data_IF_141172418966
#
_entry.id   IF_141172418966
#
_cell.length_a   1.000
_cell.length_b   1.000
_cell.length_c   1.000
_cell.angle_alpha   90.00
_cell.angle_beta   90.00
_cell.angle_gamma   90.00
#
_symmetry.space_group_name_H-M   'P 1'
#
loop_
_entity.id
_entity.type
_entity.pdbx_description
1 polymer ?
#
# COMPACT_ATOMS: atom_id res chain seq x y z
N UNK A 1 9.67 -17.81 -3.28
CA UNK A 1 10.42 -17.60 -4.09
C UNK A 1 10.15 -15.98 -4.54
N UNK A 2 11.24 -15.25 -4.78
CA UNK A 2 11.62 -13.51 -4.96
C UNK A 2 10.45 -13.77 -6.32
N UNK A 3 9.38 -12.98 -6.31
CA UNK A 3 9.03 -12.49 -8.14
C UNK A 3 10.43 -12.73 -8.77
N UNK A 4 10.09 -12.97 -10.12
CA UNK A 4 11.57 -12.80 -10.96
C UNK A 4 11.09 -11.32 -11.55
N UNK A 5 11.75 -10.77 -11.66
CA UNK A 5 11.61 -9.22 -11.93
C UNK A 5 11.32 -9.13 -13.38
N UNK A 6 10.88 -8.47 -14.16
CA UNK A 6 9.96 -8.44 -15.51
C UNK A 6 11.14 -8.51 -16.14
N UNK A 7 11.89 -9.57 -16.84
CA UNK A 7 13.01 -9.87 -17.19
C UNK A 7 12.72 -10.74 -18.20
N UNK A 8 12.64 -10.58 -19.68
CA UNK A 8 12.19 -11.38 -20.55
C UNK A 8 12.77 -11.44 -21.60
N UNK A 9 13.07 -12.73 -22.51
CA UNK A 9 13.48 -12.43 -23.96
C UNK A 9 12.36 -11.88 -25.17
N UNK A 10 13.04 -10.69 -25.38
CA UNK A 10 12.22 -9.65 -25.94
C UNK A 10 12.23 -9.73 -27.52
N UNK A 11 13.65 -10.37 -28.42
CA UNK A 11 13.68 -10.17 -29.52
C UNK A 11 14.33 -11.60 -30.17
N UNK A 12 14.44 -11.93 -31.05
CA UNK A 12 15.15 -13.28 -31.54
C UNK A 12 15.56 -12.83 -32.72
N UNK A 13 16.47 -13.35 -33.47
CA UNK A 13 17.01 -13.54 -35.12
C UNK A 13 18.20 -14.57 -35.50
N UNK A 14 17.68 -15.74 -35.97
CA UNK A 14 18.45 -17.00 -36.04
C UNK A 14 18.81 -17.34 -37.55
N UNK A 15 17.84 -17.14 -38.58
CA UNK A 15 17.77 -17.34 -39.90
C UNK A 15 17.36 -16.35 -40.82
N UNK A 16 18.41 -16.47 -42.05
CA UNK A 16 18.41 -14.93 -42.63
C UNK A 16 19.02 -15.53 -44.01
N UNK A 17 19.61 -16.86 -43.84
CA UNK A 17 20.40 -17.43 -45.45
C UNK A 17 20.52 -18.39 -45.39
N UNK A 18 21.17 -18.88 -46.70
CA UNK A 18 21.19 -20.80 -47.16
C UNK A 18 22.25 -20.85 -46.74
N UNK A 19 23.13 -20.46 -46.99
CA UNK A 19 24.91 -20.53 -46.76
C UNK A 19 25.47 -20.30 -45.09
N UNK A 20 24.89 -18.72 -44.86
CA UNK A 20 25.78 -18.29 -43.46
C UNK A 20 24.72 -17.18 -43.21
N UNK A 21 24.06 -17.70 -42.07
CA UNK A 21 23.18 -16.20 -41.15
C UNK A 21 24.53 -15.49 -41.06
N UNK A 22 23.63 -13.58 -41.07
CA UNK A 22 24.72 -12.75 -40.43
C UNK A 22 23.47 -12.00 -39.49
N UNK A 23 24.27 -11.22 -38.54
CA UNK A 23 23.21 -10.43 -37.32
C UNK A 23 22.17 -11.12 -36.39
N UNK A 24 22.90 -12.47 -36.31
CA UNK A 24 22.31 -13.47 -35.32
C UNK A 24 22.09 -13.00 -33.74
N UNK A 25 20.93 -12.39 -32.88
CA UNK A 25 21.25 -12.31 -31.54
C UNK A 25 19.75 -12.86 -30.81
N UNK A 26 19.43 -12.80 -29.36
CA UNK A 26 19.06 -13.01 -28.70
C UNK A 26 18.65 -11.85 -28.01
N UNK A 27 18.08 -10.59 -27.54
CA UNK A 27 17.34 -9.88 -26.71
C UNK A 27 16.79 -9.87 -25.18
N UNK A 28 16.92 -9.80 -24.72
CA UNK A 28 16.60 -9.75 -23.54
C UNK A 28 16.37 -8.48 -22.79
N UNK A 29 14.89 -8.34 -22.20
CA UNK A 29 14.69 -6.54 -21.60
C UNK A 29 14.74 -6.73 -20.43
N UNK A 30 14.90 -5.55 -19.28
CA UNK A 30 14.85 -5.93 -17.55
C UNK A 30 14.35 -3.92 -17.27
N UNK A 31 13.33 -4.16 -16.64
CA UNK A 31 13.43 -3.01 -15.83
C UNK A 31 14.83 -2.04 -16.00
N UNK A 32 14.61 -0.55 -15.52
CA UNK A 32 15.84 0.21 -14.92
C UNK A 32 15.79 -0.38 -13.48
N UNK A 33 17.35 -0.44 -13.16
CA UNK A 33 17.61 -0.68 -11.80
C UNK A 33 17.71 -2.39 -11.20
N UNK A 34 16.66 -3.13 -12.51
CA UNK A 34 17.02 -4.62 -12.24
C UNK A 34 18.28 -5.06 -12.04
N UNK A 35 18.77 -5.90 -10.97
CA UNK A 35 20.41 -6.14 -11.50
C UNK A 35 20.05 -7.83 -11.99
N UNK A 36 20.64 -8.10 -13.00
CA UNK A 36 20.57 -8.80 -13.53
C UNK A 36 22.28 -10.11 -13.47
N UNK A 37 22.69 -9.52 -12.02
CA UNK A 37 24.21 -10.41 -11.85
C UNK A 37 23.59 -11.77 -11.46
N UNK A 38 24.16 -12.24 -12.44
CA UNK A 38 24.29 -14.50 -12.27
C UNK A 38 23.05 -14.81 -13.22
N UNK A 39 22.10 -14.10 -13.85
CA UNK A 39 21.72 -14.31 -14.73
C UNK A 39 22.11 -14.53 -16.40
N UNK A 40 21.13 -15.79 -16.85
CA UNK A 40 22.28 -16.44 -17.97
C UNK A 40 21.18 -16.75 -19.30
N UNK A 41 21.54 -16.58 -20.61
CA UNK A 41 21.13 -16.78 -21.34
C UNK A 41 21.69 -18.33 -21.99
N UNK A 42 20.56 -19.24 -22.38
CA UNK A 42 21.58 -20.76 -22.52
C UNK A 42 20.41 -21.40 -23.74
N UNK A 43 21.53 -21.77 -24.85
CA UNK A 43 21.12 -22.47 -26.10
C UNK A 43 20.46 -23.42 -26.31
N UNK A 44 19.78 -24.05 -26.78
CA UNK A 44 19.37 -25.91 -26.77
C UNK A 44 18.89 -26.17 -28.37
N UNK A 45 19.66 -27.27 -28.71
CA UNK A 45 19.91 -28.24 -29.67
C UNK A 45 18.04 -29.06 -29.69
N UNK A 46 17.16 -28.16 -30.19
CA UNK A 46 15.68 -29.01 -30.28
C UNK A 46 15.63 -30.92 -30.92
N UNK A 47 17.06 -31.25 -31.57
CA UNK A 47 17.22 -32.83 -32.31
C UNK A 47 17.12 -34.05 -31.05
N UNK A 48 18.54 -33.09 -29.73
CA UNK A 48 18.46 -34.24 -28.73
C UNK A 48 18.15 -33.35 -27.45
N UNK A 49 17.93 -32.33 -27.22
CA UNK A 49 17.66 -31.31 -25.98
C UNK A 49 18.58 -30.67 -25.63
N UNK A 50 19.66 -30.69 -25.92
CA UNK A 50 21.11 -30.70 -25.52
C UNK A 50 21.40 -29.07 -25.53
N UNK A 51 22.05 -28.48 -24.62
CA UNK A 51 22.22 -27.13 -24.39
C UNK A 51 23.44 -27.52 -24.81
N UNK A 52 24.21 -26.62 -26.48
CA UNK A 52 25.26 -26.03 -26.53
C UNK A 52 26.02 -24.56 -26.57
N UNK A 53 25.63 -24.28 -26.10
CA UNK A 53 26.21 -22.49 -25.64
C UNK A 53 25.43 -21.51 -24.50
N UNK A 54 25.83 -21.00 -24.01
CA UNK A 54 25.56 -20.01 -22.55
C UNK A 54 26.66 -19.00 -22.15
N UNK A 55 25.68 -17.54 -21.96
CA UNK A 55 26.64 -16.69 -21.28
C UNK A 55 25.67 -15.96 -20.82
N UNK A 56 26.39 -14.80 -19.67
CA UNK A 56 25.37 -14.42 -19.07
C UNK A 56 24.74 -12.87 -19.59
N UNK A 57 23.87 -12.87 -19.08
CA UNK A 57 22.90 -11.13 -19.63
C UNK A 57 24.13 -10.10 -19.74
N UNK A 58 24.52 -9.90 -18.71
CA UNK A 58 25.61 -8.95 -18.74
C UNK A 58 26.40 -8.41 -19.25
N UNK A 59 26.66 -9.87 -19.80
CA UNK A 59 27.94 -9.78 -21.26
C UNK A 59 27.26 -9.28 -22.34
N UNK A 60 25.84 -9.03 -22.54
CA UNK A 60 25.81 -8.25 -24.12
C UNK A 60 26.03 -7.13 -23.93
N UNK A 61 25.82 -6.58 -25.35
CA UNK A 61 25.97 -4.82 -25.64
C UNK A 61 24.27 -4.52 -24.79
N UNK A 62 24.49 -3.56 -23.97
CA UNK A 62 23.78 -2.82 -23.36
C UNK A 62 23.28 -1.47 -23.90
N UNK A 63 21.71 -1.22 -24.20
CA UNK A 63 21.54 0.07 -24.20
C UNK A 63 20.22 -0.03 -23.03
N UNK A 64 19.60 1.47 -23.14
CA UNK A 64 18.48 2.01 -22.26
C UNK A 64 17.62 2.99 -22.84
N UNK A 65 16.60 2.81 -22.41
CA UNK A 65 15.37 4.03 -22.40
C UNK A 65 15.54 4.29 -21.13
N UNK A 66 13.70 5.59 -21.19
CA UNK A 66 14.03 6.13 -19.70
C UNK A 66 12.68 4.65 -18.33
N UNK A 67 12.80 4.06 -18.92
CA UNK A 67 11.79 2.76 -18.37
C UNK A 67 12.58 1.30 -18.06
N UNK A 68 13.23 0.93 -19.05
CA UNK A 68 13.77 -0.42 -19.81
C UNK A 68 15.28 -0.38 -20.30
N UNK A 69 15.80 -1.18 -19.70
CA UNK A 69 17.28 -1.46 -20.57
C UNK A 69 17.46 -2.95 -21.29
N UNK A 70 17.93 -2.86 -22.82
CA UNK A 70 18.04 -3.90 -23.65
C UNK A 70 19.45 -4.37 -23.23
N UNK A 71 20.04 -5.99 -23.46
CA UNK A 71 20.94 -6.62 -23.64
C UNK A 71 20.88 -7.65 -24.74
N UNK A 72 21.92 -7.33 -26.06
CA UNK A 72 21.48 -7.99 -26.96
C UNK A 72 23.14 -9.26 -26.96
N UNK A 73 22.69 -10.08 -27.27
CA UNK A 73 23.45 -11.35 -27.08
C UNK A 73 23.28 -12.04 -28.69
N UNK A 74 24.64 -11.62 -28.85
CA UNK A 74 25.00 -12.26 -30.70
C UNK A 74 25.84 -13.55 -30.39
N UNK A 75 26.08 -14.84 -31.20
CA UNK A 75 26.67 -15.72 -31.34
C UNK A 75 27.83 -15.70 -30.43
N UNK A 76 29.01 -14.90 -30.49
CA UNK A 76 29.96 -14.17 -30.06
C UNK A 76 30.02 -14.43 -29.00
N UNK A 77 28.86 -13.13 -28.36
CA UNK A 77 28.65 -13.38 -26.64
C UNK A 77 28.58 -14.57 -25.96
N UNK A 78 27.68 -15.57 -27.12
CA UNK A 78 26.87 -16.90 -26.38
C UNK A 78 28.46 -17.83 -26.48
N UNK A 79 29.01 -17.51 -27.31
CA UNK A 79 30.14 -18.72 -26.96
C UNK A 79 29.97 -19.64 -27.96
N UNK A 80 29.04 -19.18 -29.25
CA UNK A 80 29.00 -20.14 -30.38
C UNK A 80 29.47 -19.19 -31.74
N UNK A 81 29.78 -20.19 -32.91
CA UNK A 81 29.41 -19.54 -34.15
C UNK A 81 28.26 -18.81 -34.55
N UNK A 82 27.01 -19.38 -34.28
CA UNK A 82 25.99 -19.34 -34.29
C UNK A 82 24.96 -20.05 -33.71
N UNK A 83 23.59 -19.37 -33.98
CA UNK A 83 22.34 -19.51 -33.25
C UNK A 83 22.35 -21.22 -33.88
N UNK A 84 21.23 -21.75 -33.83
CA UNK A 84 20.84 -22.71 -34.55
C UNK A 84 19.23 -22.63 -35.47
N UNK A 85 19.10 -23.38 -36.24
CA UNK A 85 18.64 -22.73 -37.13
C UNK A 85 17.30 -24.14 -37.33
N UNK A 86 17.67 -25.07 -36.35
CA UNK A 86 16.66 -26.37 -36.62
C UNK A 86 15.15 -26.60 -36.04
N UNK A 87 14.86 -27.19 -36.84
CA UNK A 87 13.52 -27.30 -36.89
C UNK A 87 12.97 -28.57 -35.38
N UNK A 88 12.60 -28.44 -34.42
CA UNK A 88 12.87 -27.13 -33.26
C UNK A 88 14.14 -27.01 -32.93
N UNK A 89 14.48 -25.56 -32.41
CA UNK A 89 15.96 -25.10 -31.46
C UNK A 89 15.35 -24.18 -30.70
N UNK A 90 16.21 -23.91 -29.96
CA UNK A 90 15.69 -23.25 -28.37
C UNK A 90 16.38 -22.17 -27.53
N UNK A 91 15.96 -21.06 -27.01
CA UNK A 91 16.82 -20.66 -25.83
C UNK A 91 15.73 -20.52 -24.41
N UNK A 92 16.99 -20.76 -23.40
CA UNK A 92 15.97 -20.51 -22.33
C UNK A 92 16.94 -19.43 -21.35
N UNK A 93 16.19 -18.52 -20.93
CA UNK A 93 16.22 -17.09 -19.99
C UNK A 93 16.76 -18.24 -18.36
N UNK A 94 17.31 -17.87 -17.98
CA UNK A 94 17.84 -18.48 -16.35
C UNK A 94 18.41 -17.24 -15.43
N UNK A 95 17.37 -17.50 -14.24
CA UNK A 95 17.60 -16.26 -13.60
C UNK A 95 18.94 -16.25 -12.22
N UNK A 96 19.37 -15.60 -11.65
CA UNK A 96 20.32 -15.45 -10.51
C UNK A 96 20.27 -16.68 -9.37
N UNK A 97 19.19 -17.28 -9.13
CA UNK A 97 18.96 -18.84 -8.55
C UNK A 97 19.37 -20.11 -9.33
N UNK A 98 19.25 -19.61 -10.69
CA UNK A 98 19.30 -20.88 -11.43
C UNK A 98 17.88 -21.65 -11.84
N UNK A 99 16.27 -20.92 -11.62
CA UNK A 99 15.44 -21.02 -11.99
C UNK A 99 15.45 -20.65 -13.59
N UNK A 100 14.51 -21.63 -14.50
CA UNK A 100 14.49 -21.03 -15.94
C UNK A 100 13.17 -20.13 -15.69
N UNK A 101 13.02 -19.12 -16.55
CA UNK A 101 12.15 -18.02 -16.14
C UNK A 101 11.50 -18.15 -17.37
N UNK A 102 11.99 -18.26 -18.76
CA UNK A 102 11.15 -18.91 -19.97
C UNK A 102 12.44 -20.01 -20.89
N UNK A 103 11.34 -20.49 -21.30
CA UNK A 103 12.13 -21.70 -22.22
C UNK A 103 11.53 -21.99 -23.09
N UNK A 104 11.89 -21.25 -24.65
CA UNK A 104 11.54 -20.60 -26.03
C UNK A 104 12.05 -21.50 -26.71
N UNK A 105 10.96 -21.91 -27.52
CA UNK A 105 11.39 -22.65 -28.72
C UNK A 105 11.03 -21.98 -30.16
N UNK A 106 11.08 -22.31 -31.52
CA UNK A 106 10.90 -21.85 -32.72
C UNK A 106 10.99 -23.09 -33.16
N UNK A 107 9.69 -22.93 -34.63
CA UNK A 107 9.29 -24.30 -35.07
C UNK A 107 8.94 -24.63 -34.57
N UNK A 108 8.40 -25.24 -33.56
CA UNK A 108 8.08 -26.68 -32.61
C UNK A 108 8.57 -26.69 -31.37
N UNK A 109 8.28 -27.84 -30.38
CA UNK A 109 8.86 -27.84 -29.14
C UNK A 109 9.30 -28.88 -28.84
N UNK A 110 10.21 -28.94 -27.83
CA UNK A 110 11.07 -30.29 -27.24
C UNK A 110 11.40 -30.46 -26.13
N UNK A 111 11.64 -31.33 -25.60
CA UNK A 111 12.34 -31.06 -24.12
C UNK A 111 13.49 -31.42 -24.07
N UNK A 112 13.96 -30.59 -23.40
CA UNK A 112 15.29 -30.19 -22.87
C UNK A 112 16.16 -31.62 -21.84
N UNK A 113 17.21 -32.33 -22.02
CA UNK A 113 18.04 -33.48 -22.09
C UNK A 113 18.61 -33.20 -20.82
N UNK A 114 19.54 -31.72 -21.16
CA UNK A 114 20.78 -31.49 -19.63
C UNK A 114 20.09 -30.43 -19.86
N UNK A 115 21.03 -29.42 -19.13
CA UNK A 115 21.14 -28.20 -18.30
C UNK A 115 20.63 -27.71 -17.77
N UNK A 116 19.92 -26.22 -17.28
CA UNK A 116 18.95 -25.90 -16.65
C UNK A 116 17.49 -25.88 -16.58
N UNK A 117 17.07 -26.57 -17.93
CA UNK A 117 16.00 -26.72 -18.07
C UNK A 117 15.91 -27.96 -18.19
N UNK A 118 16.48 -28.94 -18.36
CA UNK A 118 16.54 -30.42 -18.18
C UNK A 118 14.72 -30.96 -17.86
N UNK A 119 14.23 -31.80 -18.68
CA UNK A 119 13.10 -32.25 -18.32
C UNK A 119 12.03 -31.24 -18.12
N UNK A 120 11.90 -30.18 -19.01
CA UNK A 120 11.00 -28.80 -18.79
C UNK A 120 10.67 -28.74 -20.64
N UNK A 121 9.47 -29.20 -21.25
CA UNK A 121 9.03 -28.85 -22.77
C UNK A 121 9.35 -27.03 -22.72
N UNK A 122 9.47 -26.90 -23.93
CA UNK A 122 9.88 -25.49 -24.53
C UNK A 122 8.47 -25.28 -24.68
N UNK A 123 8.30 -23.76 -25.38
CA UNK A 123 7.15 -23.31 -25.56
C UNK A 123 7.31 -22.57 -26.63
N UNK A 124 6.96 -23.24 -27.82
CA UNK A 124 6.61 -22.94 -29.76
C UNK A 124 6.19 -21.46 -29.32
N UNK A 125 7.42 -20.28 -29.81
CA UNK A 125 6.56 -19.21 -30.23
C UNK A 125 5.45 -18.82 -31.01
N UNK A 126 5.70 -20.04 -31.44
CA UNK A 126 4.33 -19.65 -33.16
C UNK A 126 4.93 -19.02 -33.97
N UNK A 127 5.79 -18.44 -34.14
CA UNK A 127 6.56 -17.70 -35.64
C UNK A 127 7.83 -17.97 -35.65
N UNK A 128 8.55 -18.14 -36.88
CA UNK A 128 9.49 -18.17 -37.78
C UNK A 128 10.06 -17.62 -38.83
N UNK A 129 11.76 -17.93 -38.72
CA UNK A 129 12.51 -17.11 -39.75
C UNK A 129 12.17 -18.33 -41.13
N UNK A 130 13.00 -18.29 -41.71
CA UNK A 130 13.58 -18.66 -42.66
C UNK A 130 14.66 -18.32 -44.02
N UNK A 131 15.27 -19.14 -44.22
CA UNK A 131 16.20 -18.70 -45.55
C UNK A 131 16.63 -17.65 -46.51
N UNK A 132 14.99 -16.95 -46.71
CA UNK A 132 14.71 -16.04 -46.74
C UNK A 132 14.34 -15.32 -46.50
N UNK A 133 14.06 -14.92 -44.61
CA UNK A 133 13.97 -13.90 -44.11
C UNK A 133 15.15 -12.72 -44.63
N UNK A 134 14.40 -11.26 -44.80
CA UNK A 134 15.84 -10.17 -45.07
C UNK A 134 16.74 -10.06 -44.15
N UNK A 135 17.73 -9.84 -44.17
CA UNK A 135 18.48 -9.55 -43.60
C UNK A 135 18.10 -7.97 -42.69
N UNK A 136 18.36 -7.93 -41.60
CA UNK A 136 18.02 -6.49 -40.37
C UNK A 136 16.34 -7.13 -40.22
N UNK A 137 16.22 -8.02 -40.18
CA UNK A 137 14.66 -8.98 -39.82
C UNK A 137 14.83 -9.36 -38.33
N UNK A 138 13.85 -9.70 -37.72
CA UNK A 138 14.01 -10.13 -36.75
C UNK A 138 12.09 -10.64 -36.27
N UNK A 139 12.24 -11.81 -35.16
CA UNK A 139 10.85 -12.39 -34.36
C UNK A 139 11.17 -11.32 -33.35
N UNK A 140 9.64 -10.72 -32.67
CA UNK A 140 9.56 -9.43 -32.20
C UNK A 140 8.51 -9.53 -30.97
N UNK A 141 8.55 -9.82 -30.02
CA UNK A 141 7.50 -9.25 -28.92
C UNK A 141 7.17 -8.08 -29.28
N UNK A 142 5.48 -7.97 -29.22
CA UNK A 142 4.43 -6.49 -29.51
C UNK A 142 3.83 -6.35 -28.53
N UNK A 143 2.90 -5.68 -28.51
CA UNK A 143 1.64 -5.18 -27.48
C UNK A 143 1.92 -4.05 -26.70
N UNK A 144 1.21 -4.08 -25.90
CA UNK A 144 1.23 -3.05 -24.90
C UNK A 144 1.34 -3.93 -23.36
N UNK A 145 2.40 -2.99 -22.59
CA UNK A 145 2.10 -4.05 -21.40
C UNK A 145 3.53 -4.08 -20.39
N UNK A 146 4.09 -4.53 -19.80
CA UNK A 146 5.09 -4.74 -18.75
C UNK A 146 6.11 -5.23 -18.63
N UNK A 147 5.16 -7.25 -18.60
CA UNK A 147 5.48 -8.38 -18.29
C UNK A 147 5.71 -9.20 -19.47
N UNK A 148 6.22 -10.43 -19.63
CA UNK A 148 7.04 -10.69 -21.09
C UNK A 148 4.83 -11.15 -21.75
N UNK A 149 4.09 -11.99 -20.90
CA UNK A 149 2.82 -12.50 -21.38
C UNK A 149 1.87 -11.27 -22.38
N UNK A 150 2.03 -10.08 -21.78
CA UNK A 150 1.24 -8.59 -22.48
C UNK A 150 1.81 -8.99 -23.70
N UNK A 151 2.60 -9.13 -24.20
CA UNK A 151 3.24 -9.23 -25.72
C UNK A 151 3.18 -10.59 -26.27
N UNK A 152 2.82 -10.31 -27.84
CA UNK A 152 2.52 -11.42 -28.39
C UNK A 152 4.05 -11.48 -29.20
N UNK A 153 4.52 -12.89 -29.73
CA UNK A 153 5.41 -12.93 -30.86
C UNK A 153 4.76 -13.03 -31.99
N UNK A 154 5.53 -11.96 -33.15
CA UNK A 154 5.30 -11.82 -34.20
C UNK A 154 6.09 -12.23 -35.28
N UNK A 155 5.75 -12.18 -36.46
CA UNK A 155 6.53 -12.81 -37.69
C UNK A 155 7.71 -11.41 -37.71
N UNK A 156 8.38 -12.44 -38.77
CA UNK A 156 9.99 -11.26 -38.79
C UNK A 156 9.39 -9.56 -39.72
N UNK A 157 10.19 -8.54 -38.83
CA UNK A 157 9.76 -7.42 -39.07
C UNK A 157 11.13 -6.65 -38.69
N UNK A 158 11.51 -5.47 -39.13
CA UNK A 158 12.64 -4.48 -39.76
C UNK A 158 13.08 -5.12 -37.85
N UNK A 159 14.47 -5.52 -37.19
CA UNK A 159 15.03 -5.42 -36.20
C UNK A 159 15.20 -4.38 -35.39
N UNK A 160 15.24 -4.48 -34.32
CA UNK A 160 15.55 -3.26 -33.40
C UNK A 160 16.52 -3.56 -31.80
N UNK A 161 17.64 -4.20 -32.27
CA UNK A 161 18.28 -4.33 -31.64
C UNK A 161 18.75 -3.22 -30.62
N UNK A 162 18.82 -3.49 -29.22
CA UNK A 162 19.32 -2.48 -28.34
C UNK A 162 18.24 -1.48 -28.43
N UNK A 163 17.04 -1.65 -28.68
CA UNK A 163 15.57 -0.84 -28.40
C UNK A 163 14.84 -1.48 -28.43
N UNK A 164 13.26 -0.42 -28.03
CA UNK A 164 12.11 -0.89 -28.14
C UNK A 164 11.50 -1.59 -29.16
N UNK A 165 10.93 -2.83 -29.64
CA UNK A 165 10.48 -3.32 -30.80
C UNK A 165 9.38 -1.98 -31.35
N UNK A 166 9.32 -2.36 -32.48
CA UNK A 166 8.16 -1.86 -32.97
C UNK A 166 6.73 -2.39 -33.15
N UNK A 167 6.33 -1.23 -32.22
CA UNK A 167 4.53 -1.95 -31.74
C UNK A 167 4.54 -2.33 -30.44
N UNK A 168 5.78 -2.13 -30.09
CA UNK A 168 5.79 -2.38 -28.39
C UNK A 168 5.59 -1.21 -27.67
N UNK A 169 5.08 -1.13 -26.27
CA UNK A 169 4.47 -0.30 -25.65
C UNK A 169 5.16 -0.65 -23.89
N UNK A 170 5.92 -0.46 -23.35
CA UNK A 170 6.15 -0.68 -22.07
C UNK A 170 4.96 0.49 -21.22
N UNK A 171 4.23 0.08 -20.55
CA UNK A 171 3.51 0.83 -19.14
C UNK A 171 4.16 0.71 -17.65
N UNK A 172 4.44 1.51 -17.10
CA UNK A 172 4.30 1.59 -15.74
C UNK A 172 3.15 1.41 -14.78
N UNK A 173 3.39 0.74 -13.56
CA UNK A 173 2.52 0.82 -12.68
C UNK A 173 1.46 3.02 -12.30
N UNK A 174 0.51 2.59 -11.92
CA UNK A 174 -0.19 4.04 -11.56
C UNK A 174 1.02 4.58 -10.59
N UNK A 175 0.93 5.92 -11.07
CA UNK A 175 2.02 6.48 -9.89
C UNK A 175 1.16 6.69 -8.65
N UNK A 176 1.74 6.82 -8.02
CA UNK A 176 0.86 7.11 -6.70
C UNK A 176 0.02 6.06 -5.89
N UNK A 177 -0.12 5.00 -6.78
CA UNK A 177 -1.25 4.19 -6.23
C UNK A 177 -0.52 2.93 -4.40
N UNK A 178 -1.50 3.21 -3.99
CA UNK A 178 -1.68 2.50 -2.75
C UNK A 178 -2.95 2.91 -2.39
N UNK A 179 -3.20 0.62 -0.94
CA UNK A 179 -4.48 1.07 -0.51
C UNK A 179 -4.65 1.92 0.79
N UNK A 180 -5.48 2.84 0.51
CA UNK A 180 -5.81 4.45 1.39
C UNK A 180 -6.57 3.91 2.45
N UNK A 181 -7.86 3.04 2.37
CA UNK A 181 -8.75 3.29 3.40
C UNK A 181 -9.72 2.04 3.44
N UNK A 182 -9.94 1.06 4.47
CA UNK A 182 -10.91 0.06 4.22
C UNK A 182 -12.09 0.13 5.48
N UNK A 183 -12.84 -0.82 5.79
CA UNK A 183 -13.62 -0.91 6.42
C UNK A 183 -14.03 -2.69 5.84
N UNK A 184 -13.84 -3.89 7.34
CA UNK A 184 -14.12 -4.89 7.07
C UNK A 184 -14.99 -5.46 8.36
N UNK A 185 -14.87 -4.77 9.56
CA UNK A 185 -15.96 -5.67 10.77
C UNK A 185 -16.24 -4.03 11.54
N UNK A 186 -17.80 -4.41 11.33
CA UNK A 186 -18.62 -3.48 12.67
C UNK A 186 -19.58 -4.62 13.52
N UNK A 187 -20.51 -3.81 14.29
CA UNK A 187 -21.34 -4.32 15.42
C UNK A 187 -22.07 -4.89 14.52
N UNK A 188 -22.37 -6.00 14.44
CA UNK A 188 -23.74 -6.61 14.18
C UNK A 188 -23.15 -7.96 12.99
N UNK A 189 -23.76 -7.14 11.88
CA UNK A 189 -23.54 -7.97 10.73
C UNK A 189 -22.47 -7.28 9.74
N UNK A 190 -21.45 -7.62 9.08
CA UNK A 190 -20.85 -6.56 8.81
C UNK A 190 -21.17 -5.87 7.54
N UNK A 191 -21.58 -4.43 7.45
CA UNK A 191 -22.17 -3.55 6.66
C UNK A 191 -21.52 -2.72 6.23
N UNK A 192 -21.26 -1.99 4.85
CA UNK A 192 -20.79 -0.50 4.71
C UNK A 192 -19.22 -1.23 4.45
N UNK A 193 -18.74 -2.06 4.19
CA UNK A 193 -17.75 -2.68 4.08
C UNK A 193 -17.11 -2.22 2.68
N UNK A 194 -15.82 -1.92 2.58
CA UNK A 194 -14.76 -1.23 0.75
C UNK A 194 -13.73 -0.95 1.08
N UNK A 195 -13.18 -0.93 0.31
CA UNK A 195 -11.54 -0.53 -0.32
C UNK A 195 -11.65 0.79 -0.64
N UNK A 196 -10.65 1.36 -0.69
CA UNK A 196 -10.35 2.35 -1.43
C UNK A 196 -8.60 1.82 -2.05
N UNK A 197 -8.86 2.61 -3.41
CA UNK A 197 -7.20 2.60 -3.80
C UNK A 197 -7.04 4.02 -3.92
N UNK A 198 -6.22 5.00 -3.69
CA UNK A 198 -5.66 6.35 -4.27
C UNK A 198 -4.87 6.22 -5.16
N UNK A 199 -4.64 7.01 -6.19
CA UNK A 199 -3.68 7.33 -7.46
C UNK A 199 -3.47 8.49 -7.56
N UNK A 200 -2.19 9.39 -7.80
CA UNK A 200 -2.15 10.38 -8.30
C UNK A 200 -3.39 10.74 -9.42
N UNK A 201 -3.70 12.52 -9.45
CA UNK A 201 -4.60 12.64 -10.33
C UNK A 201 -4.39 12.82 -11.85
N UNK A 202 -5.32 11.93 -12.59
CA UNK A 202 -5.51 11.50 -13.86
C UNK A 202 -4.42 10.01 -14.20
N UNK A 203 -3.99 9.86 -13.28
CA UNK A 203 -3.35 8.10 -13.44
C UNK A 203 -3.96 7.19 -14.31
N UNK A 204 -3.17 6.76 -15.57
CA UNK A 204 -4.20 5.64 -15.90
C UNK A 204 -3.93 4.02 -14.90
N UNK A 205 -5.44 3.82 -14.60
CA UNK A 205 -5.82 3.19 -13.68
C UNK A 205 -5.96 1.45 -14.61
N UNK A 206 -6.14 1.59 -15.86
CA UNK A 206 -6.42 0.17 -16.94
C UNK A 206 -5.86 -0.89 -16.71
N UNK A 207 -6.41 -1.81 -15.92
CA UNK A 207 -6.49 -3.28 -15.56
C UNK A 207 -5.91 -3.50 -13.90
N UNK A 208 -5.83 -2.13 -13.48
CA UNK A 208 -5.22 -2.51 -11.47
C UNK A 208 -6.33 -3.04 -11.36
N UNK A 209 -6.38 -4.16 -10.44
CA UNK A 209 -6.90 -4.91 -9.84
C UNK A 209 -6.54 -4.71 -8.35
N UNK A 210 -7.78 -5.54 -7.09
CA UNK A 210 -7.63 -5.76 -5.85
C UNK A 210 -7.79 -7.09 -5.78
N UNK A 211 -6.97 -7.68 -5.28
CA UNK A 211 -6.97 -9.12 -4.91
C UNK A 211 -6.90 -9.39 -3.48
N UNK A 212 -7.94 -10.22 -2.99
CA UNK A 212 -8.47 -10.69 -1.19
C UNK A 212 -7.70 -12.10 -1.13
N UNK A 213 -7.55 -11.87 -0.09
CA UNK A 213 -6.54 -13.17 0.58
C UNK A 213 -7.24 -14.08 1.19
N UNK A 214 -7.43 -14.85 2.07
CA UNK A 214 -7.86 -15.65 3.08
C UNK A 214 -6.59 -15.86 3.66
N UNK A 215 -6.22 -15.10 5.74
CA UNK A 215 -5.41 -16.08 6.46
C UNK A 215 -5.49 -16.95 6.39
N UNK A 216 -6.45 -18.03 6.11
CA UNK A 216 -6.64 -19.62 5.89
C UNK A 216 -5.75 -20.01 5.03
N UNK A 217 -4.87 -20.09 4.95
CA UNK A 217 -4.05 -20.50 3.82
C UNK A 217 -3.60 -19.99 2.85
N UNK A 218 -3.53 -18.56 2.89
CA UNK A 218 -2.95 -17.31 1.99
C UNK A 218 -3.45 -17.35 0.45
N UNK A 219 -4.77 -18.08 0.46
CA UNK A 219 -5.03 -18.09 -1.30
C UNK A 219 -5.98 -16.93 -1.48
N UNK A 220 -6.31 -16.49 -2.86
CA UNK A 220 -7.21 -15.47 -2.95
C UNK A 220 -8.23 -16.06 -3.54
N UNK A 221 -9.52 -15.62 -2.50
CA UNK A 221 -10.66 -15.31 -2.51
C UNK A 221 -12.35 -14.75 -3.47
N UNK A 222 -10.94 -13.03 -3.57
CA UNK A 222 -11.63 -12.50 -4.59
C UNK A 222 -10.87 -11.85 -5.30
N UNK A 223 -11.38 -11.14 -6.44
CA UNK A 223 -10.22 -10.28 -7.13
C UNK A 223 -11.43 -9.22 -7.89
N UNK A 224 -11.15 -8.32 -7.56
CA UNK A 224 -11.87 -6.95 -7.97
C UNK A 224 -11.15 -6.08 -9.08
N UNK A 225 -11.48 -5.17 -10.08
CA UNK A 225 -11.60 -4.37 -10.86
C UNK A 225 -11.48 -3.03 -10.57
N UNK A 226 -10.30 -2.06 -10.53
CA UNK A 226 -10.69 -0.69 -10.02
C UNK A 226 -11.73 0.32 -10.82
N UNK A 227 -11.28 -0.40 -12.43
CA UNK A 227 -12.30 0.54 -13.15
C UNK A 227 -13.75 -0.07 -13.33
N UNK A 228 -13.89 -1.41 -12.70
CA UNK A 228 -14.95 -2.51 -13.19
C UNK A 228 -16.22 -2.01 -11.94
N UNK A 229 -15.47 -2.12 -10.41
CA UNK A 229 -16.06 -2.01 -9.18
C UNK A 229 -16.08 -0.72 -8.86
N UNK A 230 -15.22 0.10 -8.79
CA UNK A 230 -14.63 1.27 -8.47
C UNK A 230 -15.60 2.64 -8.51
N UNK A 231 -16.25 3.04 -7.50
CA UNK A 231 -16.36 4.63 -8.02
C UNK A 231 -15.51 5.97 -7.80
N UNK A 232 -14.85 6.38 -8.89
CA UNK A 232 -13.95 7.53 -8.91
C UNK A 232 -14.53 8.94 -8.01
N UNK A 233 -13.91 9.41 -7.73
CA UNK A 233 -13.92 10.84 -6.92
C UNK A 233 -12.48 11.29 -6.95
N UNK A 234 -12.23 13.08 -6.93
CA UNK A 234 -11.36 13.48 -6.70
C UNK A 234 -11.08 14.93 -6.38
N UNK A 235 -9.60 14.69 -6.09
CA UNK A 235 -9.44 16.24 -5.25
C UNK A 235 -8.19 17.25 -6.38
N UNK A 236 -7.92 17.93 -5.57
CA UNK A 236 -6.51 18.79 -6.76
C UNK A 236 -5.50 18.04 -6.60
N UNK A 237 -5.46 16.79 -6.30
CA UNK A 237 -3.55 16.23 -6.21
C UNK A 237 -3.96 14.52 -6.43
N UNK A 238 -5.05 14.15 -6.43
CA UNK A 238 -5.57 12.55 -6.22
C UNK A 238 -6.75 11.97 -6.99
N UNK A 239 -6.97 10.92 -7.22
CA UNK A 239 -8.21 10.91 -7.24
C UNK A 239 -8.14 9.19 -6.30
N UNK A 240 -9.62 9.43 -6.13
CA UNK A 240 -9.81 8.05 -4.73
C UNK A 240 -10.44 7.53 -5.83
N UNK A 241 -10.51 5.92 -5.78
CA UNK A 241 -11.20 5.24 -6.42
C UNK A 241 -11.62 4.23 -5.39
N UNK A 242 -13.23 3.69 -4.82
CA UNK A 242 -13.44 3.52 -3.76
C UNK A 242 -14.75 2.45 -4.76
N UNK A 243 -14.51 1.03 -4.41
CA UNK A 243 -14.80 -0.61 -4.60
C UNK A 243 -15.88 -0.72 -2.85
N UNK A 244 -16.91 -0.10 -3.15
CA UNK A 244 -18.07 -1.13 -2.23
C UNK A 244 -18.26 -2.65 -2.12
N UNK A 245 -18.54 -3.15 -1.14
CA UNK A 245 -18.38 -4.38 -0.85
C UNK A 245 -19.86 -4.99 -0.31
N UNK A 246 -20.46 -6.30 -0.91
CA UNK A 246 -21.25 -6.98 -0.20
C UNK A 246 -21.20 -6.88 1.43
N UNK A 247 -22.41 -7.16 1.94
CA UNK A 247 -22.08 -7.41 3.64
C UNK A 247 -21.36 -9.07 3.46
N UNK A 248 -20.26 -8.69 4.22
CA UNK A 248 -19.53 -9.66 4.43
C UNK A 248 -18.45 -10.29 3.82
N UNK A 249 -18.68 -8.76 2.74
CA UNK A 249 -17.55 -9.12 1.65
C UNK A 249 -15.74 -9.02 1.69
N UNK A 250 -15.36 -8.72 2.96
CA UNK A 250 -14.36 -9.28 3.35
C UNK A 250 -14.25 -10.38 4.79
N UNK A 251 -13.41 -10.59 4.87
CA UNK A 251 -12.75 -11.34 5.72
C UNK A 251 -12.77 -10.72 7.18
N UNK A 252 -12.98 -11.06 8.03
CA UNK A 252 -13.10 -10.60 9.56
C UNK A 252 -11.76 -12.10 10.29
N UNK A 253 -11.21 -13.02 9.72
CA UNK A 253 -10.43 -14.22 9.90
C UNK A 253 -8.95 -12.89 10.48
N UNK A 254 -8.23 -14.19 11.44
CA UNK A 254 -7.02 -13.74 12.05
C UNK A 254 -5.78 -13.84 10.00
N UNK A 255 -5.51 -12.19 10.05
CA UNK A 255 -4.45 -12.18 9.12
C UNK A 255 -5.02 -12.23 8.02
N UNK A 256 -5.82 -11.66 7.58
CA UNK A 256 -6.58 -11.37 6.45
C UNK A 256 -5.82 -10.16 5.48
N UNK A 257 -5.68 -10.74 3.97
CA UNK A 257 -4.90 -10.18 2.89
C UNK A 257 -5.79 -8.73 1.86
N UNK A 258 -4.98 -8.17 1.68
CA UNK A 258 -5.51 -7.13 0.44
C UNK A 258 -4.02 -7.22 0.18
N UNK A 259 -4.42 -7.73 -1.70
CA UNK A 259 -3.18 -6.85 -2.71
C UNK A 259 -3.65 -5.78 -3.57
N UNK A 260 -2.81 -4.79 -3.81
CA UNK A 260 -3.04 -3.90 -4.94
C UNK A 260 -2.51 -4.09 -5.88
N UNK A 261 -2.80 -4.61 -7.11
CA UNK A 261 -1.69 -5.41 -8.51
C UNK A 261 -2.26 -4.31 -9.53
N UNK A 262 -0.85 -4.04 -10.05
CA UNK A 262 -1.37 -3.32 -11.14
C UNK A 262 -1.81 -3.99 -12.45
N UNK A 263 -1.95 -3.45 -13.81
CA UNK A 263 -2.62 -4.10 -15.07
C UNK A 263 -1.87 -5.27 -15.29
N UNK A 264 -0.81 -5.94 -15.04
CA UNK A 264 -0.01 -6.88 -15.50
C UNK A 264 0.14 -8.00 -14.45
N UNK A 265 -0.79 -7.68 -13.26
CA UNK A 265 -0.22 -8.64 -12.28
C UNK A 265 0.64 -8.63 -10.87
N UNK A 266 1.47 -7.92 -11.42
CA UNK A 266 2.37 -6.68 -10.48
C UNK A 266 1.96 -6.67 -9.35
N UNK A 267 2.22 -6.99 -7.75
CA UNK A 267 1.77 -6.16 -7.02
C UNK A 267 2.49 -5.14 -6.39
N UNK A 268 1.49 -3.66 -6.64
CA UNK A 268 2.05 -2.70 -6.25
C UNK A 268 2.43 -2.81 -4.50
N UNK A 269 1.18 -3.51 -3.77
CA UNK A 269 0.97 -3.63 -2.42
C UNK A 269 0.66 -4.68 -1.89
N UNK A 270 0.84 -5.24 -0.78
CA UNK A 270 0.57 -6.49 0.06
C UNK A 270 0.26 -6.58 1.27
N UNK A 271 -0.98 -5.66 1.96
CA UNK A 271 -1.48 -5.32 3.35
C UNK A 271 -2.27 -6.56 3.97
N UNK A 272 -2.15 -6.58 5.42
CA UNK A 272 -2.80 -7.60 5.76
C UNK A 272 -3.74 -6.95 7.15
N UNK A 273 -4.41 -7.20 7.93
CA UNK A 273 -4.95 -7.24 9.37
C UNK A 273 -4.96 -8.24 10.43
N UNK A 274 -4.77 -7.95 11.65
CA UNK A 274 -4.73 -8.82 12.57
C UNK A 274 -3.59 -9.38 12.54
N UNK A 275 -2.59 -9.27 11.45
CA UNK A 275 -1.53 -10.14 11.80
C UNK A 275 -0.95 -10.20 10.42
N UNK A 276 0.02 -11.06 10.07
CA UNK A 276 0.66 -11.30 8.63
C UNK A 276 0.01 -12.73 8.10
N UNK A 277 -0.02 -12.47 6.98
CA UNK A 277 -0.13 -13.79 5.95
C UNK A 277 0.74 -14.01 5.25
N UNK A 278 1.49 -15.11 4.30
CA UNK A 278 2.23 -15.25 3.11
C UNK A 278 1.48 -16.44 2.67
N UNK A 279 1.21 -15.23 0.93
CA UNK A 279 0.21 -15.82 -0.02
C UNK A 279 0.79 -17.70 -0.70
N UNK A 280 -0.21 -18.25 -0.56
CA UNK A 280 0.16 -19.77 -1.68
C UNK A 280 -0.43 -19.62 -3.03
N UNK A 281 -1.12 -18.41 -3.55
CA UNK A 281 -1.24 -18.82 -4.78
C UNK A 281 -2.04 -16.85 -4.96
N UNK A 282 -2.08 -16.53 -6.11
CA UNK A 282 -2.61 -15.53 -6.68
C UNK A 282 -1.21 -14.59 -6.88
N UNK A 283 -2.08 -13.29 -7.85
CA UNK A 283 -0.80 -12.72 -8.00
C UNK A 283 0.45 -12.06 -6.30
N UNK A 284 -0.14 -12.42 -5.45
CA UNK A 284 1.07 -12.40 -4.46
C UNK A 284 2.14 -13.58 -4.02
N UNK A 285 1.78 -14.23 -4.94
CA UNK A 285 2.17 -15.87 -4.16
C UNK A 285 3.94 -15.69 -3.90
N UNK A 286 3.89 -16.44 -2.78
CA UNK A 286 5.43 -16.50 -1.90
C UNK A 286 5.47 -15.21 -1.51
N UNK A 287 4.67 -14.52 -1.11
CA UNK A 287 5.19 -12.75 -0.56
C UNK A 287 4.60 -12.92 0.96
N UNK A 288 5.07 -12.50 1.68
CA UNK A 288 4.37 -12.09 3.18
C UNK A 288 4.06 -10.83 3.33
N UNK A 289 2.41 -10.61 3.49
CA UNK A 289 2.14 -9.63 3.69
C UNK A 289 2.75 -8.54 4.79
N UNK A 290 2.46 -6.79 4.62
CA UNK A 290 2.66 -6.17 5.96
C UNK A 290 1.52 -5.95 6.46
N UNK A 291 1.73 -6.91 8.17
CA UNK A 291 0.58 -5.70 8.97
C UNK A 291 0.45 -4.66 9.43
N UNK A 292 -0.79 -3.66 9.11
CA UNK A 292 -1.36 -2.41 9.07
C UNK A 292 -1.37 -1.96 10.51
N UNK A 293 -1.33 -3.42 11.70
CA UNK A 293 -1.41 -3.02 13.30
C UNK A 293 -2.21 -2.12 13.74
N UNK A 294 -3.48 -1.87 13.18
CA UNK A 294 -4.89 -1.47 13.25
C UNK A 294 -5.56 -2.62 12.93
N UNK A 295 -7.00 -2.85 13.86
CA UNK A 295 -8.25 -3.55 14.03
C UNK A 295 -9.39 -3.17 13.79
N UNK A 296 -10.42 -3.37 13.26
CA UNK A 296 -11.43 -3.69 13.69
C UNK A 296 -12.23 -4.57 14.24
N UNK A 297 -13.65 -4.56 14.82
CA UNK A 297 -13.94 -5.38 15.86
C UNK A 297 -15.38 -4.94 16.07
N UNK A 298 -16.07 -5.82 16.86
CA UNK A 298 -17.82 -6.19 16.72
C UNK A 298 -18.17 -4.64 17.85
N UNK A 299 -17.50 -3.75 18.12
CA UNK A 299 -17.85 -2.79 18.73
C UNK A 299 -17.13 -1.27 18.07
N UNK A 300 -16.38 -1.53 16.29
CA UNK A 300 -16.52 -0.37 15.47
C UNK A 300 -18.15 -0.53 14.92
N UNK A 301 -18.02 0.99 15.15
CA UNK A 301 -19.39 1.66 14.27
C UNK A 301 -19.51 1.68 12.62
N UNK A 302 -20.71 1.47 12.47
CA UNK A 302 -20.70 1.00 10.77
C UNK A 302 -21.11 2.72 10.41
N UNK A 303 -19.95 2.86 9.17
CA UNK A 303 -19.06 4.09 8.63
C UNK A 303 -18.27 4.59 9.14
N UNK A 304 -17.31 3.68 10.20
CA UNK A 304 -16.07 4.46 10.62
C UNK A 304 -15.15 3.30 9.62
N UNK A 305 -14.04 3.47 9.73
CA UNK A 305 -13.06 2.94 8.78
C UNK A 305 -11.82 2.66 8.90
N UNK A 306 -10.84 2.22 8.68
CA UNK A 306 -9.23 2.41 8.96
C UNK A 306 -8.67 3.02 7.99
N UNK A 307 -7.92 3.86 8.43
CA UNK A 307 -7.30 5.40 7.55
C UNK A 307 -5.92 5.24 7.26
N UNK A 308 -5.10 4.99 6.46
CA UNK A 308 -4.07 5.51 5.65
C UNK A 308 -3.45 7.23 5.92
N UNK A 309 -3.01 7.57 6.53
CA UNK A 309 -2.18 8.92 6.20
C UNK A 309 -0.74 8.90 4.90
N UNK A 310 -0.67 10.30 4.48
CA UNK A 310 0.36 10.60 4.17
C UNK A 310 1.66 10.42 4.85
N UNK A 311 1.55 10.00 6.04
CA UNK A 311 3.16 9.22 6.66
C UNK A 311 3.32 8.02 6.30
N UNK A 312 2.72 7.03 5.99
CA UNK A 312 2.04 5.83 5.98
C UNK A 312 1.74 5.25 7.35
N UNK A 313 1.25 5.77 8.09
CA UNK A 313 0.85 5.10 9.40
C UNK A 313 -0.65 5.02 9.31
N UNK A 314 -1.15 4.40 9.62
CA UNK A 314 -2.83 3.82 9.95
C UNK A 314 -3.30 4.01 11.13
N UNK A 315 -4.46 4.63 11.20
CA UNK A 315 -5.29 5.21 12.29
C UNK A 315 -6.12 4.11 12.65
N UNK A 316 -6.58 4.20 13.81
CA UNK A 316 -7.47 3.43 14.33
C UNK A 316 -9.27 3.72 13.63
N UNK A 317 -10.12 3.02 13.92
CA UNK A 317 -11.38 3.09 13.52
C UNK A 317 -11.70 4.31 13.93
N UNK A 318 -12.38 5.38 12.55
CA UNK A 318 -12.83 6.54 12.80
C UNK A 318 -14.01 6.83 11.56
N UNK A 319 -14.69 7.82 11.55
CA UNK A 319 -15.88 7.92 10.53
C UNK A 319 -15.01 8.29 9.20
N UNK A 320 -15.85 7.58 8.24
CA UNK A 320 -14.42 7.20 7.25
C UNK A 320 -14.74 8.06 5.87
N UNK A 321 -13.12 8.07 5.45
CA UNK A 321 -13.48 9.77 5.00
C UNK A 321 -13.41 9.36 2.92
N UNK A 322 -14.50 8.06 2.81
CA UNK A 322 -14.14 7.77 1.56
C UNK A 322 -14.50 8.29 0.33
N UNK A 323 -13.86 8.41 -0.63
CA UNK A 323 -13.77 9.63 -1.58
C UNK A 323 -12.97 10.47 -1.79
N UNK A 324 -12.13 10.58 -0.41
CA UNK A 324 -11.25 11.67 0.11
C UNK A 324 -10.09 11.92 0.59
N UNK A 325 -9.54 12.92 0.56
CA UNK A 325 -8.35 12.82 1.38
C UNK A 325 -8.39 12.64 3.16
N UNK A 326 -7.54 11.68 3.98
CA UNK A 326 -7.19 11.09 5.03
C UNK A 326 -6.59 12.25 5.76
N UNK A 327 -7.33 12.78 6.05
CA UNK A 327 -6.88 13.96 7.01
C UNK A 327 -6.76 13.49 8.48
N UNK A 328 -5.48 13.83 8.94
CA UNK A 328 -5.16 13.78 10.93
C UNK A 328 -6.33 13.81 11.58
N UNK A 329 -7.21 13.33 12.31
CA UNK A 329 -7.76 13.56 13.47
C UNK A 329 -6.99 14.43 14.41
N UNK A 330 -6.99 15.42 14.54
CA UNK A 330 -6.49 16.08 15.75
C UNK A 330 -7.20 16.43 16.69
N UNK A 331 -7.81 16.01 17.78
CA UNK A 331 -8.52 16.38 18.61
C UNK A 331 -7.90 16.58 20.14
N UNK A 332 -8.36 17.80 21.04
CA UNK A 332 -7.38 17.96 22.25
C UNK A 332 -8.43 18.60 23.00
N UNK A 333 -8.39 18.97 24.34
CA UNK A 333 -8.79 20.12 25.05
C UNK A 333 -7.90 21.07 25.16
N UNK A 334 -8.42 22.60 23.91
CA UNK A 334 -8.01 23.04 23.81
C UNK A 334 -7.41 24.48 25.09
N UNK A 335 -8.39 24.55 25.62
CA UNK A 335 -8.38 25.62 26.39
C UNK A 335 -9.71 25.29 27.67
N UNK A 336 -9.66 25.80 29.26
CA UNK A 336 -10.58 25.41 29.55
C UNK A 336 -10.47 26.82 31.12
N UNK A 337 -11.61 27.21 32.12
CA UNK A 337 -11.37 27.97 32.25
C UNK A 337 -12.31 27.42 34.08
N UNK A 338 -11.93 27.15 35.17
CA UNK A 338 -12.24 26.50 36.26
C UNK A 338 -12.37 27.26 37.86
N UNK A 339 -11.99 28.44 37.79
CA UNK A 339 -11.71 29.32 39.38
C UNK A 339 -11.98 30.69 38.75
N UNK A 340 -12.68 31.31 39.58
CA UNK A 340 -12.80 32.84 39.92
C UNK A 340 -12.23 32.79 41.48
N UNK A 341 -11.82 34.06 41.46
CA UNK A 341 -11.68 34.98 43.05
C UNK A 341 -13.70 35.17 43.18
N UNK A 342 -13.80 34.32 44.22
CA UNK A 342 -14.90 34.77 44.45
C UNK A 342 -16.04 33.55 44.45
N UNK A 343 -17.25 33.58 43.32
CA UNK A 343 -17.80 32.65 43.14
C UNK A 343 -17.55 32.30 41.49
N UNK A 344 -16.79 31.14 41.39
CA UNK A 344 -16.60 30.73 40.23
C UNK A 344 -17.81 30.42 38.87
N UNK A 345 -17.67 31.95 38.10
CA UNK A 345 -18.85 32.36 36.88
C UNK A 345 -17.91 32.35 35.73
N UNK A 346 -18.72 32.18 34.45
CA UNK A 346 -18.04 31.94 33.38
C UNK A 346 -17.47 30.75 33.02
N UNK A 347 -17.02 29.21 33.70
CA UNK A 347 -16.54 28.54 33.71
C UNK A 347 -16.80 27.87 31.77
N UNK A 348 -15.61 27.35 31.60
CA UNK A 348 -15.67 26.99 30.28
C UNK A 348 -15.01 25.34 29.63
N UNK A 349 -14.96 24.53 29.12
CA UNK A 349 -14.11 23.80 28.05
C UNK A 349 -14.00 23.74 26.65
N UNK A 350 -13.33 24.49 26.09
CA UNK A 350 -12.90 24.42 24.48
C UNK A 350 -12.32 23.42 23.98
N UNK A 351 -12.53 22.60 23.22
CA UNK A 351 -11.94 21.25 22.60
C UNK A 351 -11.60 21.91 21.41
N UNK A 352 -10.86 21.65 20.58
CA UNK A 352 -10.08 21.69 19.41
C UNK A 352 -10.55 20.89 18.41
N UNK A 353 -10.87 20.13 17.01
CA UNK A 353 -10.83 19.64 16.50
C UNK A 353 -10.43 19.59 14.86
N UNK A 354 -9.87 18.91 14.08
CA UNK A 354 -9.41 19.44 12.47
C UNK A 354 -10.91 19.53 11.81
N UNK A 355 -10.47 20.70 11.16
CA UNK A 355 -11.82 21.50 10.41
C UNK A 355 -13.01 20.29 9.53
N UNK A 356 -13.87 20.72 10.18
CA UNK A 356 -15.28 19.37 9.40
C UNK A 356 -15.29 18.22 10.11
N UNK A 357 -14.22 17.32 10.74
CA UNK A 357 -14.29 16.57 11.62
C UNK A 357 -15.57 15.71 12.18
N UNK A 358 -15.91 14.87 12.05
CA UNK A 358 -16.83 14.38 12.73
C UNK A 358 -16.75 13.77 14.51
N UNK A 359 -17.25 14.84 14.97
CA UNK A 359 -17.86 14.52 16.35
C UNK A 359 -18.89 13.80 17.10
N UNK A 360 -19.74 13.08 16.31
CA UNK A 360 -20.81 12.64 16.73
C UNK A 360 -20.43 11.37 17.79
N UNK A 361 -20.68 11.49 19.28
CA UNK A 361 -20.43 10.42 20.24
C UNK A 361 -19.35 10.88 20.64
N UNK A 362 -18.34 11.85 20.63
CA UNK A 362 -17.46 12.43 21.37
C UNK A 362 -17.65 12.94 22.69
N UNK A 363 -17.29 12.95 23.92
CA UNK A 363 -17.84 13.36 24.63
C UNK A 363 -16.61 13.55 25.79
N UNK A 364 -16.99 14.51 26.83
CA UNK A 364 -16.14 15.20 27.91
C UNK A 364 -16.65 14.68 29.59
N UNK A 365 -15.67 13.47 29.74
CA UNK A 365 -15.88 13.24 31.60
C UNK A 365 -15.13 14.16 32.26
N UNK A 366 -15.80 14.75 33.34
CA UNK A 366 -15.93 15.15 34.63
C UNK A 366 -15.11 14.40 36.05
N UNK A 367 -14.30 14.67 36.30
CA UNK A 367 -13.69 13.75 37.61
C UNK A 367 -13.90 14.76 38.98
N UNK A 368 -13.79 13.82 40.04
CA UNK A 368 -14.00 14.43 41.12
C UNK A 368 -12.41 14.57 41.57
N UNK A 369 -11.86 15.24 42.57
CA UNK A 369 -10.54 14.60 43.48
C UNK A 369 -10.78 14.11 44.37
N UNK A 370 -12.52 13.83 44.80
CA UNK A 370 -12.61 13.37 45.90
C UNK A 370 -13.22 11.46 45.47
N UNK A 371 -12.10 10.92 45.38
CA UNK A 371 -12.17 9.70 44.87
C UNK A 371 -11.51 9.32 43.78
N UNK A 372 -11.88 10.34 42.75
CA UNK A 372 -11.51 9.88 41.42
C UNK A 372 -12.77 9.59 40.29
N UNK A 373 -14.20 9.68 40.82
CA UNK A 373 -15.17 9.58 40.31
C UNK A 373 -15.78 10.04 38.92
N UNK A 374 -16.24 9.93 38.06
CA UNK A 374 -16.87 10.65 37.26
C UNK A 374 -18.39 11.56 37.75
N UNK A 375 -18.23 12.71 38.07
CA UNK A 375 -19.41 13.27 38.43
C UNK A 375 -20.03 14.42 37.10
N UNK A 376 -19.65 14.16 36.14
CA UNK A 376 -20.59 14.49 34.66
C UNK A 376 -20.29 14.34 33.37
N UNK A 377 -20.86 13.96 32.69
CA UNK A 377 -20.63 13.82 30.87
C UNK A 377 -21.56 14.69 30.34
N UNK A 378 -20.51 15.62 29.10
CA UNK A 378 -20.63 16.35 28.71
C UNK A 378 -21.28 16.05 27.46
N UNK A 379 -22.04 16.06 26.01
CA UNK A 379 -21.57 15.75 24.60
C UNK A 379 -21.01 17.13 23.88
N UNK A 380 -19.42 16.18 23.26
CA UNK A 380 -19.32 17.61 22.57
C UNK A 380 -20.04 18.46 21.64
N UNK A 381 -21.27 17.38 20.88
CA UNK A 381 -22.13 17.76 19.57
C UNK A 381 -23.16 18.46 20.16
N UNK A 382 -23.30 18.29 21.30
CA UNK A 382 -25.33 18.75 21.62
C UNK A 382 -24.68 19.83 23.26
N UNK A 383 -23.73 20.41 23.74
CA UNK A 383 -23.43 21.16 24.62
C UNK A 383 -22.30 22.05 24.28
N UNK A 384 -21.71 22.05 23.09
CA UNK A 384 -20.86 22.68 22.68
C UNK A 384 -20.82 23.92 21.48
N UNK A 385 -20.91 24.92 21.55
CA UNK A 385 -20.89 25.65 21.30
C UNK A 385 -19.88 26.29 19.45
N UNK A 386 -19.76 26.15 17.96
CA UNK A 386 -18.95 25.45 17.33
C UNK A 386 -18.52 26.91 16.93
N UNK A 387 -17.29 27.40 16.24
CA UNK A 387 -16.66 28.10 15.67
C UNK A 387 -15.38 27.28 14.63
N UNK A 388 -14.53 28.47 13.83
CA UNK A 388 -13.81 27.66 12.97
C UNK A 388 -13.30 28.91 12.87
N UNK A 389 -11.62 28.61 12.20
CA UNK A 389 -10.84 28.85 11.57
C UNK A 389 -10.52 28.27 10.20
N UNK A 390 -9.63 28.49 9.37
CA UNK A 390 -8.99 27.78 8.31
C UNK A 390 -8.47 26.17 8.64
N UNK A 391 -8.39 25.80 9.88
CA UNK A 391 -7.58 24.84 9.82
C UNK A 391 -8.61 23.80 10.96
N UNK A 392 -8.88 24.35 12.21
CA UNK A 392 -9.60 23.71 12.73
C UNK A 392 -11.32 24.40 13.49
N UNK A 393 -12.05 23.38 13.54
CA UNK A 393 -13.53 23.82 14.49
C UNK A 393 -12.83 23.79 16.49
N UNK A 394 -13.59 24.78 16.45
CA UNK A 394 -13.45 24.69 18.22
C UNK A 394 -14.79 24.76 18.75
N UNK A 395 -14.84 23.89 19.33
CA UNK A 395 -16.45 23.65 20.35
C UNK A 395 -16.19 23.96 21.70
N UNK A 396 -16.62 25.09 21.86
CA UNK A 396 -16.87 25.56 24.01
C UNK A 396 -17.94 25.31 24.55
N UNK A 397 -17.90 24.61 25.59
CA UNK A 397 -19.00 24.19 26.28
C UNK A 397 -19.13 24.92 27.70
N UNK A 398 -19.89 25.93 27.54
CA UNK A 398 -20.19 26.67 28.56
C UNK A 398 -20.46 26.15 30.15
N UNK A 399 -19.85 26.21 30.89
CA UNK A 399 -20.78 25.71 32.53
C UNK A 399 -21.58 26.17 32.96
N UNK A 400 -22.52 25.93 34.16
CA UNK A 400 -23.43 26.94 35.16
C UNK A 400 -22.00 27.09 36.00
N UNK A 401 -22.94 27.94 36.78
CA UNK A 401 -22.04 28.63 37.99
C UNK A 401 -21.51 27.67 38.91
N UNK A 402 -20.36 27.56 39.47
CA UNK A 402 -19.61 26.25 40.14
C UNK A 402 -19.75 24.27 39.12
N UNK A 403 -19.87 25.08 37.88
CA UNK A 403 -19.90 23.53 37.32
C UNK A 403 -18.47 22.49 37.26
N UNK A 404 -17.48 23.40 37.16
CA UNK A 404 -16.32 22.54 36.98
C UNK A 404 -16.12 22.87 38.83
N UNK A 405 -15.91 21.39 39.15
CA UNK A 405 -15.23 21.39 40.71
C UNK A 405 -13.67 21.79 41.27
N UNK A 406 -13.28 23.40 41.88
CA UNK A 406 -12.12 23.66 42.08
C UNK A 406 -11.17 22.76 43.59
N UNK A 407 -11.45 21.57 44.15
CA UNK A 407 -10.74 21.12 45.08
C UNK A 407 -9.15 20.62 44.15
N UNK A 408 -8.74 19.71 45.06
CA UNK A 408 -7.05 20.31 45.73
C UNK A 408 -6.89 19.06 44.35
N UNK A 409 -7.84 18.02 43.66
CA UNK A 409 -6.64 17.50 42.57
C UNK A 409 -8.31 17.18 41.19
N UNK A 410 -8.88 17.61 40.32
CA UNK A 410 -9.82 17.48 39.56
C UNK A 410 -9.55 17.05 38.17
N UNK A 411 -10.23 16.81 37.14
CA UNK A 411 -9.83 15.82 36.01
C UNK A 411 -10.81 16.23 34.87
N UNK A 412 -10.51 16.20 33.79
CA UNK A 412 -11.19 16.65 32.48
C UNK A 412 -10.67 15.27 31.68
N UNK A 413 -11.52 14.08 30.71
CA UNK A 413 -10.90 13.28 30.12
C UNK A 413 -11.86 13.80 28.56
N UNK A 414 -11.20 14.18 27.48
CA UNK A 414 -11.88 14.19 26.46
C UNK A 414 -11.80 12.33 25.62
N UNK A 415 -12.99 11.86 25.30
CA UNK A 415 -13.38 10.72 25.76
C UNK A 415 -14.20 10.54 23.77
N UNK A 416 -13.38 9.53 23.21
CA UNK A 416 -14.28 9.32 21.92
C UNK A 416 -15.48 8.68 21.63
N UNK A 417 -16.01 7.99 20.20
CA UNK A 417 -17.28 7.99 20.07
C UNK A 417 -17.47 6.19 20.84
N UNK A 418 -16.11 5.40 20.80
CA UNK A 418 -16.00 4.45 21.49
C UNK A 418 -16.07 4.14 22.65
N UNK A 419 -15.41 5.17 23.51
CA UNK A 419 -15.30 5.46 24.54
C UNK A 419 -14.21 5.40 25.43
N UNK A 420 -12.90 5.27 24.38
CA UNK A 420 -11.70 5.37 24.73
C UNK A 420 -11.29 6.54 24.93
N UNK A 421 -10.38 7.30 25.80
CA UNK A 421 -9.77 8.48 26.59
C UNK A 421 -8.88 8.77 25.56
N UNK A 422 -9.25 9.86 25.10
CA UNK A 422 -8.03 10.47 23.74
C UNK A 422 -6.96 11.41 24.63
N UNK A 423 -7.64 11.93 25.68
CA UNK A 423 -7.22 12.46 26.35
C UNK A 423 -7.69 12.83 27.86
N UNK A 424 -6.64 12.79 28.82
CA UNK A 424 -7.15 13.20 30.53
C UNK A 424 -5.98 14.30 30.77
N UNK A 425 -6.56 15.28 31.65
CA UNK A 425 -5.97 16.47 31.88
C UNK A 425 -6.39 15.96 33.69
N UNK A 426 -5.39 16.46 34.69
CA UNK A 426 -5.37 16.49 36.07
C UNK A 426 -5.06 18.19 36.18
N UNK A 427 -6.10 19.14 37.21
CA UNK A 427 -5.67 20.04 37.55
C UNK A 427 -5.60 20.90 39.28
N UNK A 428 -5.05 21.17 39.75
CA UNK A 428 -4.44 21.52 41.29
C UNK A 428 -3.89 20.48 42.16
N UNK A 429 -3.70 19.01 41.64
CA UNK A 429 -3.62 18.01 42.05
C UNK A 429 -2.60 16.93 40.71
N UNK A 430 -2.59 15.59 41.62
CA UNK A 430 -2.71 14.52 41.32
C UNK A 430 -3.78 13.83 41.26
N UNK A 431 -4.07 13.17 39.94
CA UNK A 431 -5.66 12.47 40.14
C UNK A 431 -5.41 10.87 39.74
N UNK A 432 -6.43 10.54 40.28
CA UNK A 432 -6.22 9.05 39.79
C UNK A 432 -8.12 8.46 39.66
N UNK A 433 -8.27 7.84 38.16
CA UNK A 433 -9.67 7.80 38.28
C UNK A 433 -10.16 6.34 38.63
N UNK A 434 -10.69 6.38 39.41
CA UNK A 434 -11.64 5.05 39.93
C UNK A 434 -12.88 4.30 39.17
N UNK A 435 -13.69 4.69 38.29
CA UNK A 435 -14.40 4.68 37.63
C UNK A 435 -14.66 5.69 36.03
N UNK A 436 -15.35 5.24 35.72
CA UNK A 436 -15.39 5.60 33.87
C UNK A 436 -14.42 5.79 33.08
N UNK A 437 -14.79 6.45 31.71
CA UNK A 437 -13.68 6.05 30.34
C UNK A 437 -12.21 6.01 30.98
N UNK A 438 -11.68 7.31 32.24
CA UNK A 438 -10.35 6.85 32.22
C UNK A 438 -9.80 6.31 33.56
N UNK A 439 -10.93 5.06 34.06
CA UNK A 439 -10.32 4.15 34.73
C UNK A 439 -9.04 4.03 35.18
N UNK A 440 -8.24 3.45 36.63
CA UNK A 440 -6.86 3.60 36.50
C UNK A 440 -5.67 4.66 35.85
N UNK A 441 -6.28 5.20 35.07
CA UNK A 441 -5.11 6.63 34.66
C UNK A 441 -5.05 7.26 36.03
N UNK A 442 -3.63 7.83 35.69
CA UNK A 442 -3.21 8.33 37.13
C UNK A 442 -2.12 9.75 36.10
N UNK A 443 -2.54 10.83 36.26
CA UNK A 443 -2.00 11.76 35.96
C UNK A 443 -1.46 13.03 37.13
N UNK A 444 0.02 12.86 36.53
CA UNK A 444 0.34 14.33 37.15
C UNK A 444 -0.22 15.68 36.66
N UNK A 445 -0.63 16.69 37.67
CA UNK A 445 -0.70 18.14 37.37
C UNK A 445 -0.08 18.48 36.20
N UNK A 446 -1.19 19.39 35.08
CA UNK A 446 -1.18 20.51 34.33
C UNK A 446 0.39 21.54 34.63
N UNK A 447 1.50 22.06 34.39
CA UNK A 447 1.87 22.69 34.75
C UNK A 447 1.35 24.14 34.25
N UNK A 448 1.37 25.20 35.02
CA UNK A 448 0.66 26.05 34.35
C UNK A 448 -0.18 27.35 35.34
N UNK A 449 -0.44 26.36 36.37
CA UNK A 449 -1.63 26.93 37.39
C UNK A 449 -0.81 27.65 38.44
N UNK A 450 -0.81 28.88 38.68
CA UNK A 450 -0.35 29.43 39.88
C UNK A 450 -1.56 30.04 40.73
N UNK A 451 -1.82 29.99 42.38
CA UNK A 451 -2.78 30.43 42.48
C UNK A 451 -3.21 31.69 42.69
N UNK A 452 -2.81 32.41 42.24
CA UNK A 452 -3.31 33.73 42.33
C UNK A 452 -3.71 34.98 41.19
N UNK A 453 -4.27 34.80 40.01
CA UNK A 453 -4.59 35.48 39.39
C UNK A 453 -5.68 34.64 38.44
N UNK A 454 -7.12 35.22 38.44
CA UNK A 454 -7.96 34.66 37.34
C UNK A 454 -7.03 33.32 36.28
N UNK A 455 -7.58 31.97 36.32
CA UNK A 455 -7.16 31.25 35.60
C UNK A 455 -7.59 30.90 34.38
N UNK A 456 -7.75 31.69 33.66
CA UNK A 456 -7.84 31.20 31.83
C UNK A 456 -6.49 30.32 31.35
N UNK A 457 -6.59 29.18 30.97
CA UNK A 457 -5.74 28.21 30.86
C UNK A 457 -5.48 28.07 29.10
N UNK A 458 -4.50 28.95 28.57
CA UNK A 458 -4.21 28.65 27.15
C UNK A 458 -2.89 27.97 26.89
N UNK A 459 -2.74 26.36 26.41
CA UNK A 459 -1.79 26.38 26.52
C UNK A 459 -1.43 26.09 25.16
N UNK A 460 -0.11 26.77 24.81
CA UNK A 460 0.60 26.91 23.43
C UNK A 460 1.11 25.52 23.10
N UNK A 461 1.21 25.01 21.43
CA UNK A 461 1.67 24.45 21.31
C UNK A 461 2.74 23.87 21.37
N UNK A 462 3.89 24.98 22.13
CA UNK A 462 5.29 24.25 23.13
C UNK A 462 5.08 23.87 24.01
N UNK A 463 3.69 23.90 24.89
CA UNK A 463 3.54 23.43 26.07
C UNK A 463 2.38 22.08 25.71
N UNK A 464 2.06 21.47 24.62
CA UNK A 464 1.62 20.91 24.49
C UNK A 464 2.49 19.50 24.28
N UNK A 465 3.77 19.86 22.96
CA UNK A 465 4.99 18.88 22.52
C UNK A 465 5.24 18.42 24.38
N UNK A 466 5.42 19.06 25.87
CA UNK A 466 5.44 18.76 26.63
C UNK A 466 5.07 17.79 27.28
N UNK A 467 3.76 17.47 26.90
CA UNK A 467 2.58 16.40 27.40
C UNK A 467 2.48 15.40 26.82
N UNK A 468 3.92 14.84 26.81
CA UNK A 468 3.93 13.37 26.29
C UNK A 468 3.64 11.91 27.46
N UNK A 469 2.95 10.90 27.49
CA UNK A 469 2.88 10.13 28.58
C UNK A 469 4.35 10.15 29.55
N UNK A 470 3.94 9.73 30.85
CA UNK A 470 4.90 9.41 32.24
C UNK A 470 5.88 10.36 32.18
N UNK A 471 5.58 11.36 33.16
CA UNK A 471 6.92 12.10 34.21
C UNK A 471 8.19 12.70 33.66
N UNK A 472 7.56 14.15 33.89
CA UNK A 472 8.78 14.75 34.00
C UNK A 472 8.98 15.66 34.96
N UNK A 473 9.50 15.82 35.84
CA UNK A 473 9.92 16.57 36.62
C UNK A 473 10.22 18.07 35.96
N UNK A 474 10.37 19.19 36.37
CA UNK A 474 12.08 20.30 36.80
C UNK A 474 11.42 21.02 37.53
N UNK A 475 11.72 20.62 38.98
CA UNK A 475 12.17 21.28 40.10
C UNK A 475 12.91 22.97 40.05
N UNK A 476 12.93 23.93 40.15
CA UNK A 476 13.50 25.47 40.37
C UNK A 476 13.66 25.93 38.99
#
# INVERSE_FOLDING_TARGET
MAVSPNVFINEIHYDNSLLSDTNEFVEIVAPIGTSLAGWTVVLYNGSDGTQYASAAVTDGTTSSDTTHRYFVLNPTVLGTSAIQDGAPDGVALINDMGTVVEFLSYEGSFVATDGPAAGMTSTDIGVAESSSTPAGFSLQRKGTGFQADDFTWSAPSSDSPAAINAGQTFTAPPTGARINEFHYDNAGTDIGEFIEIRVTKDADVTGVTVALYTGAGGIVYDTLSLLADGTKTSDASYDYYVIDLPTNGLQNGPAEGIALVDAVGDVIEFLSYEGTLTATGGPAVGQTSTDIGQEEGTGTAAGDSLQRLEGDTWDAPRAETKGADNTPFEIRINEFHYDNAGTDIGEFIEIRVTKDADITGVTVALYTGAGGVVYGTLSLLADGTKTSDASYDYYVIDLPTNGLQNGPAEGIALVDAGGDVIEFLSYEGILTATDGPAVGQTLLRVVGCLPSAAGLLALTDAQWAGVGQASREETA
#
